data_IF_370522644967
#
_entry.id   IF_370522644967
#
_cell.length_a   1.000
_cell.length_b   1.000
_cell.length_c   1.000
_cell.angle_alpha   90.00
_cell.angle_beta   90.00
_cell.angle_gamma   90.00
#
_symmetry.space_group_name_H-M   'P 1'
#
loop_
_entity.id
_entity.type
_entity.pdbx_description
1 polymer ?
#
# COMPACT_ATOMS: atom_id res chain seq x y z
N UNK A 1 -9.13 -4.22 -2.15
CA UNK A 1 -8.37 -3.56 -0.80
C UNK A 1 -7.93 -1.98 -0.72
N UNK A 2 -8.64 -1.90 0.69
CA UNK A 2 -8.85 -0.51 1.00
C UNK A 2 -7.62 -0.19 1.72
N UNK A 3 -7.69 1.00 2.25
CA UNK A 3 -6.67 1.42 3.24
C UNK A 3 -7.30 0.97 5.06
N UNK A 4 -8.57 0.81 5.05
CA UNK A 4 -9.25 0.68 6.65
C UNK A 4 -9.30 -1.25 6.63
N UNK A 5 -9.38 -1.49 5.26
CA UNK A 5 -9.10 -3.36 5.55
C UNK A 5 -7.85 -3.69 5.62
N UNK A 6 -7.26 -3.08 5.23
CA UNK A 6 -4.92 -3.24 5.65
C UNK A 6 -5.10 -3.08 6.92
N UNK A 7 -5.79 -2.03 7.54
CA UNK A 7 -5.35 -1.65 8.84
C UNK A 7 -5.83 -2.56 10.16
N UNK A 8 -6.62 -3.09 9.65
CA UNK A 8 -7.77 -3.99 10.47
C UNK A 8 -6.99 -5.21 11.03
N UNK A 9 -5.86 -5.45 10.26
CA UNK A 9 -4.73 -6.81 10.36
C UNK A 9 -3.73 -6.50 10.68
N UNK A 10 -2.79 -4.64 11.83
CA UNK A 10 -2.02 -4.63 11.92
C UNK A 10 -2.14 -4.93 13.84
N UNK A 11 -1.06 -5.54 14.27
CA UNK A 11 -0.85 -6.08 15.70
C UNK A 11 0.19 -5.49 16.11
N UNK A 12 1.08 -5.35 15.46
CA UNK A 12 2.63 -4.84 15.55
C UNK A 12 2.95 -3.75 14.83
N UNK A 13 3.79 -2.42 15.06
CA UNK A 13 4.10 -1.47 14.34
C UNK A 13 5.24 -2.40 13.31
N UNK A 14 5.75 -3.19 12.96
CA UNK A 14 6.33 -4.35 12.18
C UNK A 14 5.41 -4.39 10.46
N UNK A 15 4.28 -5.26 10.91
CA UNK A 15 2.98 -4.70 10.30
C UNK A 15 2.45 -3.71 9.18
N UNK A 16 2.98 -2.64 10.05
CA UNK A 16 2.80 -1.09 9.24
C UNK A 16 3.42 -1.30 8.48
N UNK A 17 5.28 -1.08 8.93
CA UNK A 17 5.95 -1.08 8.35
C UNK A 17 6.36 -2.30 6.61
N UNK A 18 6.07 -3.57 7.28
CA UNK A 18 5.92 -4.47 6.18
C UNK A 18 4.88 -4.17 5.27
N UNK A 19 3.88 -3.44 5.87
CA UNK A 19 2.91 -2.83 4.61
C UNK A 19 3.48 -1.99 3.72
N UNK A 20 3.66 -1.31 3.93
CA UNK A 20 4.52 0.23 3.53
C UNK A 20 5.70 -0.79 2.51
N UNK A 21 6.63 -1.13 2.62
CA UNK A 21 7.50 -2.00 1.87
C UNK A 21 6.95 -2.85 0.72
N UNK A 22 5.91 -4.04 1.53
CA UNK A 22 5.39 -4.73 0.56
C UNK A 22 4.60 -3.78 -0.70
N UNK A 23 3.78 -2.86 -0.25
CA UNK A 23 2.90 -2.06 -1.47
C UNK A 23 4.24 -1.33 -1.89
N UNK A 24 5.39 -0.84 -1.90
CA UNK A 24 6.09 -0.28 -2.73
C UNK A 24 6.82 -0.81 -3.24
N UNK A 25 6.90 -2.08 -3.08
CA UNK A 25 7.74 -3.01 -3.82
C UNK A 25 6.84 -3.48 -5.24
N UNK A 26 5.41 -4.39 -4.72
CA UNK A 26 4.13 -4.02 -5.65
C UNK A 26 4.37 -2.98 -6.91
N UNK A 27 3.87 -1.46 -6.21
CA UNK A 27 4.23 -0.46 -7.43
C UNK A 27 5.01 -0.67 -8.06
N UNK A 28 6.52 -0.91 -7.61
CA UNK A 28 7.69 -0.78 -8.87
C UNK A 28 7.31 -2.00 -9.41
N UNK A 29 7.36 -3.45 -9.22
CA UNK A 29 6.81 -4.58 -10.22
C UNK A 29 6.27 -3.70 -11.08
N UNK A 30 5.06 -3.34 -10.98
CA UNK A 30 3.74 -3.32 -11.91
C UNK A 30 4.23 -2.03 -12.86
N UNK A 31 4.69 -0.82 -12.37
CA UNK A 31 5.74 -0.26 -13.20
C UNK A 31 6.44 -0.33 -14.33
N UNK A 32 7.30 -1.62 -13.80
CA UNK A 32 7.86 -2.40 -14.84
C UNK A 32 7.08 -3.34 -15.92
N UNK A 33 5.85 -4.08 -15.33
CA UNK A 33 5.05 -4.43 -16.27
C UNK A 33 3.87 -3.07 -17.18
N UNK A 34 4.08 -1.87 -16.63
CA UNK A 34 2.86 -0.90 -17.17
C UNK A 34 4.13 -0.46 -18.31
N UNK A 35 5.59 -0.46 -17.99
CA UNK A 35 6.36 -0.07 -19.37
C UNK A 35 6.36 -1.06 -20.26
N UNK A 36 6.22 -2.58 -20.33
CA UNK A 36 6.04 -3.24 -21.27
C UNK A 36 4.29 -4.11 -21.25
N UNK A 37 3.50 -3.29 -21.25
CA UNK A 37 2.24 -3.71 -21.43
C UNK A 37 2.34 -3.38 -23.31
N UNK A 38 1.02 -4.55 -23.43
CA UNK A 38 1.05 -5.21 -24.76
C UNK A 38 -0.26 -4.26 -25.13
N UNK A 39 -0.79 -3.53 -24.04
CA UNK A 39 -2.50 -2.88 -25.05
C UNK A 39 -2.45 -1.40 -24.07
N UNK A 40 -3.11 -0.58 -24.44
CA UNK A 40 -3.69 1.10 -24.07
C UNK A 40 -4.41 0.42 -22.71
N UNK A 41 -5.06 -0.21 -22.74
CA UNK A 41 -5.80 -0.98 -22.14
C UNK A 41 -5.26 -1.43 -20.47
N UNK A 42 -4.87 -2.41 -20.72
CA UNK A 42 -3.94 -3.15 -19.94
C UNK A 42 -2.53 -2.00 -19.05
N UNK A 43 -2.21 -1.09 -19.65
CA UNK A 43 -1.44 0.00 -19.10
C UNK A 43 -2.30 0.72 -18.33
N UNK A 44 -3.34 1.16 -18.82
CA UNK A 44 -4.18 1.72 -18.04
C UNK A 44 -5.15 1.29 -16.76
N UNK A 45 -4.85 0.05 -16.90
CA UNK A 45 -5.28 -0.95 -15.45
C UNK A 45 -4.35 -0.83 -14.63
N UNK A 46 -2.90 -1.24 -15.24
CA UNK A 46 -2.18 -1.10 -14.43
C UNK A 46 -1.79 -0.06 -13.68
N UNK A 47 -1.75 0.79 -14.29
CA UNK A 47 -1.61 2.25 -13.75
C UNK A 47 -2.38 3.13 -12.77
N UNK A 48 -4.08 2.61 -12.63
CA UNK A 48 -4.97 2.76 -11.90
C UNK A 48 -4.35 1.73 -11.02
N UNK A 49 -4.44 0.15 -10.75
CA UNK A 49 -3.48 -0.32 -9.63
C UNK A 49 -2.75 0.36 -8.59
N UNK A 50 -1.49 1.12 -9.45
CA UNK A 50 -0.16 1.92 -8.80
C UNK A 50 -0.96 3.21 -8.29
N UNK A 51 -1.84 3.78 -8.92
CA UNK A 51 -2.14 5.32 -8.48
C UNK A 51 -3.09 4.38 -7.19
N UNK A 52 -4.19 3.51 -6.98
CA UNK A 52 -4.16 3.07 -5.86
C UNK A 52 -3.32 2.58 -4.62
N UNK A 53 -2.31 1.43 -5.03
CA UNK A 53 -1.62 1.33 -4.27
C UNK A 53 -0.48 2.57 -3.40
N UNK A 54 -0.11 3.64 -4.27
CA UNK A 54 0.28 4.80 -3.84
C UNK A 54 -0.56 5.73 -3.30
N UNK A 55 -1.88 5.47 -3.20
CA UNK A 55 -2.85 6.52 -2.35
C UNK A 55 -3.02 5.41 -0.82
N UNK A 56 -2.69 4.84 -1.08
CA UNK A 56 -2.54 3.43 0.49
C UNK A 56 -1.37 3.79 1.47
N UNK A 57 -0.53 3.09 0.71
CA UNK A 57 1.31 4.24 0.62
C UNK A 57 1.38 4.83 1.18
N UNK A 58 0.36 6.43 0.87
CA UNK A 58 0.81 7.76 1.61
C UNK A 58 -0.36 7.67 2.52
N UNK A 59 -1.59 7.04 2.78
CA UNK A 59 -2.44 7.19 4.07
C UNK A 59 -1.56 6.72 5.22
N UNK A 60 -1.15 5.44 4.84
CA UNK A 60 -0.26 4.46 5.58
C UNK A 60 1.08 5.07 6.61
N UNK A 61 1.62 6.25 5.23
CA UNK A 61 2.83 7.23 6.26
C UNK A 61 1.98 8.14 7.25
N UNK A 62 1.46 9.03 6.19
CA UNK A 62 0.51 9.92 7.22
C UNK A 62 -0.04 9.54 8.51
N UNK A 63 -0.68 8.32 8.55
CA UNK A 63 -1.09 7.99 9.72
C UNK A 63 0.04 6.98 10.47
N UNK A 64 0.82 6.84 10.53
CA UNK A 64 2.21 5.95 10.92
C UNK A 64 2.00 5.90 12.35
N UNK A 65 2.46 7.39 12.89
CA UNK A 65 2.64 7.38 14.24
C UNK A 65 1.00 7.12 15.04
N UNK A 66 -0.20 7.78 14.64
CA UNK A 66 -1.17 7.06 15.11
C UNK A 66 -1.78 5.86 15.11
N UNK A 67 -1.40 4.93 14.14
CA UNK A 67 -1.47 3.47 14.29
C UNK A 67 -0.50 2.88 15.04
N UNK A 68 0.55 3.68 14.91
CA UNK A 68 1.60 2.65 16.36
C UNK A 68 0.90 3.23 18.00
N UNK A 69 0.61 4.84 17.60
CA UNK A 69 -0.01 4.69 19.32
C UNK A 69 -1.21 3.65 19.80
N UNK A 70 -2.03 3.48 18.31
CA UNK A 70 -3.19 2.17 18.69
C UNK A 70 -2.66 1.39 18.95
N UNK A 71 -1.64 0.60 18.54
CA UNK A 71 -0.79 -0.29 18.45
C UNK A 71 -0.19 -0.53 20.14
N UNK A 72 0.29 0.32 20.46
CA UNK A 72 0.46 0.28 21.88
C UNK A 72 -0.53 0.49 23.01
N UNK A 73 -1.52 1.00 23.40
CA UNK A 73 -2.60 1.49 23.92
C UNK A 73 -2.51 -0.21 24.40
N UNK A 74 -2.96 -0.56 25.83
CA UNK A 74 -3.72 -1.84 26.62
C UNK A 74 -4.80 -1.55 26.04
N UNK A 75 -5.29 -2.81 25.52
CA UNK A 75 -6.38 -3.53 25.94
C UNK A 75 -7.37 -3.16 27.08
#
# INVERSE_FOLDING_TARGET
MTYEQLTLNFNTVIDIDSAIERLSRKAKKLRSSAVNASTLAEKLTINKEIKNINAITFKLKMNYFILEDELRKPA
#
